data_IF_251955626634
#
_entry.id   IF_251955626634
#
_cell.length_a   1.000
_cell.length_b   1.000
_cell.length_c   1.000
_cell.angle_alpha   90.00
_cell.angle_beta   90.00
_cell.angle_gamma   90.00
#
_symmetry.space_group_name_H-M   'P 1'
#
loop_
_entity.id
_entity.type
_entity.pdbx_description
1 polymer ?
#
# COMPACT_ATOMS: atom_id res chain seq x y z
N UNK A 1 7.42 47.58 -26.84
CA UNK A 1 6.22 47.22 -26.82
C UNK A 1 5.77 45.94 -26.68
N UNK A 2 5.14 45.23 -25.81
CA UNK A 2 4.96 43.98 -25.61
C UNK A 2 3.79 43.08 -26.26
N UNK A 3 4.12 42.41 -26.75
CA UNK A 3 2.81 41.65 -27.96
C UNK A 3 1.59 41.11 -27.08
N UNK A 4 0.34 41.25 -27.97
CA UNK A 4 -0.85 41.20 -27.36
C UNK A 4 -1.43 40.07 -26.82
N UNK A 5 -0.51 38.96 -26.55
CA UNK A 5 -0.49 37.94 -26.06
C UNK A 5 -0.51 37.83 -24.63
N UNK A 6 -0.14 39.09 -24.46
CA UNK A 6 -0.10 39.41 -22.60
C UNK A 6 -1.30 39.75 -21.27
N UNK A 7 -2.14 40.12 -22.23
CA UNK A 7 -3.22 41.23 -21.77
C UNK A 7 -4.76 40.28 -21.66
N UNK A 8 -4.45 38.55 -21.73
CA UNK A 8 -5.73 37.68 -22.15
C UNK A 8 -6.08 36.53 -21.20
N UNK A 9 -4.88 37.19 -20.07
CA UNK A 9 -4.92 36.48 -18.73
C UNK A 9 -5.45 36.56 -17.55
N UNK A 10 -6.05 38.07 -17.55
CA UNK A 10 -6.20 39.14 -16.51
C UNK A 10 -7.74 38.82 -15.97
N UNK A 11 -8.84 38.48 -16.89
CA UNK A 11 -10.31 38.32 -16.69
C UNK A 11 -10.52 36.85 -17.04
N UNK A 12 -10.51 35.59 -16.32
CA UNK A 12 -11.81 34.77 -16.74
C UNK A 12 -11.96 34.46 -14.88
N UNK A 13 -13.06 34.79 -14.15
CA UNK A 13 -13.78 34.32 -12.93
C UNK A 13 -14.29 32.86 -13.24
N UNK A 14 -14.39 32.28 -11.90
CA UNK A 14 -14.27 30.80 -11.45
C UNK A 14 -15.13 29.87 -11.57
N UNK A 15 -15.44 29.86 -13.35
CA UNK A 15 -15.98 28.67 -13.85
C UNK A 15 -15.15 27.27 -13.40
N UNK A 16 -14.38 27.30 -13.69
CA UNK A 16 -12.93 25.81 -13.57
C UNK A 16 -12.97 25.33 -11.90
N UNK A 17 -13.75 25.53 -11.13
CA UNK A 17 -13.45 25.62 -9.57
C UNK A 17 -15.00 24.77 -9.49
N UNK A 18 -15.88 25.41 -10.19
CA UNK A 18 -17.23 24.30 -9.50
C UNK A 18 -17.28 22.91 -10.47
N UNK A 19 -16.64 23.45 -11.93
CA UNK A 19 -16.28 21.74 -12.47
C UNK A 19 -15.44 20.62 -11.85
N UNK A 20 -14.08 21.27 -11.44
CA UNK A 20 -12.95 20.50 -10.25
C UNK A 20 -14.18 19.71 -8.77
N UNK A 21 -14.86 20.77 -8.37
CA UNK A 21 -16.08 20.04 -7.05
C UNK A 21 -16.73 19.43 -8.09
N UNK A 22 -17.55 19.74 -9.29
CA UNK A 22 -18.36 18.47 -9.66
C UNK A 22 -18.12 17.50 -9.88
N UNK A 23 -16.57 17.12 -10.51
CA UNK A 23 -15.94 16.46 -10.82
C UNK A 23 -15.61 15.53 -9.45
N UNK A 24 -15.17 16.43 -8.25
CA UNK A 24 -14.56 15.65 -7.41
C UNK A 24 -16.17 15.10 -6.66
N UNK A 25 -16.84 15.58 -6.55
CA UNK A 25 -17.91 14.79 -5.85
C UNK A 25 -18.69 13.79 -6.72
N UNK A 26 -18.52 13.89 -8.08
CA UNK A 26 -18.91 13.06 -8.75
C UNK A 26 -17.91 11.84 -8.85
N UNK A 27 -16.17 12.13 -8.57
CA UNK A 27 -15.67 11.03 -8.10
C UNK A 27 -16.02 10.86 -6.62
N UNK A 28 -15.94 10.85 -5.90
CA UNK A 28 -16.36 10.84 -4.46
C UNK A 28 -17.89 9.92 -4.44
N UNK A 29 -18.73 10.15 -5.31
CA UNK A 29 -19.53 9.25 -5.58
C UNK A 29 -19.54 8.47 -6.11
N UNK A 30 -18.79 8.05 -7.09
CA UNK A 30 -18.43 6.85 -7.72
C UNK A 30 -17.48 6.15 -6.61
N UNK A 31 -16.73 6.51 -6.08
CA UNK A 31 -15.88 5.96 -5.09
C UNK A 31 -17.08 5.15 -4.17
N UNK A 32 -17.88 5.79 -3.56
CA UNK A 32 -18.54 4.77 -1.90
C UNK A 32 -19.27 4.07 -3.15
N UNK A 33 -19.70 3.74 -4.08
CA UNK A 33 -20.54 3.07 -4.89
C UNK A 33 -19.56 1.63 -5.74
N UNK A 34 -18.40 2.16 -5.41
CA UNK A 34 -17.54 0.85 -5.99
C UNK A 34 -16.59 -0.16 -4.90
N UNK A 35 -16.93 0.08 -4.03
CA UNK A 35 -16.29 -0.69 -2.83
C UNK A 35 -16.70 -1.95 -2.68
N UNK A 36 -16.11 -3.01 -3.04
CA UNK A 36 -16.46 -4.42 -3.01
C UNK A 36 -15.29 -5.51 -1.74
N UNK A 37 -15.06 -4.71 -1.17
CA UNK A 37 -14.04 -5.40 -0.53
C UNK A 37 -14.64 -5.85 0.84
N UNK A 38 -16.37 -5.92 1.01
CA UNK A 38 -17.08 -6.70 1.94
C UNK A 38 -17.56 -7.37 1.27
N UNK A 39 -17.52 -8.20 0.18
CA UNK A 39 -17.77 -9.44 -0.66
C UNK A 39 -16.99 -10.78 -0.45
N UNK A 40 -15.38 -10.33 -0.03
CA UNK A 40 -14.70 -11.26 -0.02
C UNK A 40 -14.88 -11.93 1.15
N UNK A 41 -15.02 -13.35 0.61
CA UNK A 41 -15.19 -14.54 1.00
C UNK A 41 -14.26 -15.22 2.30
N UNK A 42 -14.62 -15.60 3.31
CA UNK A 42 -13.73 -15.86 4.63
C UNK A 42 -13.73 -17.12 5.24
N UNK A 43 -13.56 -18.02 5.10
CA UNK A 43 -13.16 -19.61 5.16
C UNK A 43 -12.23 -19.91 6.75
N UNK A 44 -11.12 -19.06 6.89
CA UNK A 44 -10.12 -19.03 8.05
C UNK A 44 -10.03 -18.17 8.68
N UNK A 45 -9.74 -18.15 10.19
CA UNK A 45 -9.37 -18.16 11.12
C UNK A 45 -8.29 -16.92 11.03
N UNK A 46 -7.33 -17.43 10.92
CA UNK A 46 -6.13 -16.99 11.18
C UNK A 46 -5.20 -16.27 9.41
N UNK A 47 -4.97 -15.07 9.63
CA UNK A 47 -4.09 -14.49 8.76
C UNK A 47 -2.69 -13.99 9.06
N UNK A 48 -1.65 -14.77 7.73
CA UNK A 48 -0.39 -13.79 7.84
C UNK A 48 -0.35 -13.01 6.49
N UNK A 49 0.07 -11.61 7.10
CA UNK A 49 0.07 -10.68 6.64
C UNK A 49 2.05 -11.01 5.97
N UNK A 50 2.67 -10.79 4.60
CA UNK A 50 3.62 -10.41 4.86
C UNK A 50 3.88 -9.47 4.01
N UNK A 51 5.22 -8.83 4.60
CA UNK A 51 5.38 -7.68 4.37
C UNK A 51 7.05 -8.23 2.85
N UNK A 52 7.83 -6.94 3.33
CA UNK A 52 8.70 -7.23 1.95
C UNK A 52 10.17 -6.78 3.00
N UNK A 53 10.11 -6.69 4.08
CA UNK A 53 11.09 -6.22 4.58
C UNK A 53 12.65 -6.98 4.82
N UNK A 54 13.52 -6.82 5.46
CA UNK A 54 14.97 -7.55 4.96
C UNK A 54 14.83 -8.75 5.77
N UNK A 55 14.42 -9.23 6.61
CA UNK A 55 13.99 -10.49 7.20
C UNK A 55 13.11 -11.66 6.89
N UNK A 56 12.46 -11.07 6.04
CA UNK A 56 11.60 -11.95 5.35
C UNK A 56 11.58 -13.47 4.87
N UNK A 57 13.09 -13.45 4.32
CA UNK A 57 13.74 -14.21 3.72
C UNK A 57 13.78 -15.33 4.97
N UNK A 58 14.25 -14.98 6.35
CA UNK A 58 14.30 -16.02 7.22
C UNK A 58 12.83 -16.46 7.49
N UNK A 59 11.85 -15.29 7.88
CA UNK A 59 10.65 -15.80 7.92
C UNK A 59 9.60 -16.78 7.17
N UNK A 60 10.61 -16.59 5.62
CA UNK A 60 10.04 -17.41 5.14
C UNK A 60 10.40 -18.92 4.80
N UNK A 61 11.60 -19.49 5.39
CA UNK A 61 12.18 -20.64 5.09
C UNK A 61 11.78 -21.14 6.82
N UNK A 62 11.72 -20.62 7.65
CA UNK A 62 11.01 -21.36 9.25
C UNK A 62 9.74 -21.30 9.09
N UNK A 63 8.68 -20.74 8.30
CA UNK A 63 7.71 -20.54 8.48
C UNK A 63 6.66 -21.66 7.14
N UNK A 64 7.61 -21.96 5.93
CA UNK A 64 7.26 -22.34 5.00
C UNK A 64 5.43 -23.42 4.86
N UNK A 65 5.71 -24.66 5.91
CA UNK A 65 4.35 -25.18 6.30
C UNK A 65 3.51 -24.73 6.61
N UNK A 66 3.40 -23.73 7.39
CA UNK A 66 2.34 -22.90 8.17
C UNK A 66 2.02 -21.84 7.19
N UNK A 67 2.66 -21.41 6.18
CA UNK A 67 2.08 -20.39 5.59
C UNK A 67 1.79 -21.32 4.00
N UNK A 68 1.44 -22.53 4.06
CA UNK A 68 1.29 -23.09 2.99
C UNK A 68 -0.56 -23.85 3.52
N UNK A 69 -0.80 -23.49 4.67
CA UNK A 69 -1.82 -24.08 5.45
C UNK A 69 -2.86 -22.42 5.70
N UNK A 70 -2.13 -21.60 5.92
CA UNK A 70 -2.97 -20.92 6.38
C UNK A 70 -3.25 -19.64 5.41
N UNK A 71 -4.46 -18.60 5.13
CA UNK A 71 -4.55 -17.59 4.67
C UNK A 71 -3.40 -16.33 4.67
N UNK A 72 -3.00 -16.23 3.50
CA UNK A 72 -1.39 -15.05 3.57
C UNK A 72 -2.52 -14.08 2.42
N UNK A 73 -2.12 -13.01 3.00
CA UNK A 73 -1.61 -11.44 1.97
C UNK A 73 -0.29 -10.95 2.05
N UNK A 74 -0.20 -10.84 0.57
CA UNK A 74 1.00 -10.56 0.02
C UNK A 74 1.24 -9.08 -0.59
N UNK A 75 2.40 -8.37 -0.72
CA UNK A 75 1.97 -7.56 -1.05
C UNK A 75 3.10 -6.63 -1.79
N UNK A 76 3.33 -5.57 -2.67
CA UNK A 76 4.67 -4.93 -3.53
C UNK A 76 4.58 -5.75 -4.76
N UNK A 77 6.20 -6.53 -4.97
CA UNK A 77 6.37 -7.27 -6.08
C UNK A 77 6.98 -8.50 -5.25
N UNK A 78 6.08 -9.42 -4.49
CA UNK A 78 6.42 -10.57 -3.55
C UNK A 78 5.85 -11.39 -5.08
N UNK A 79 5.11 -11.40 -5.57
CA UNK A 79 5.07 -12.52 -7.07
C UNK A 79 6.33 -12.35 -8.01
N UNK A 80 7.51 -11.89 -7.65
CA UNK A 80 8.62 -11.95 -8.06
C UNK A 80 9.84 -12.60 -8.02
N UNK A 81 8.98 -13.46 -6.29
CA UNK A 81 9.52 -14.35 -5.54
C UNK A 81 9.33 -16.25 -5.95
N UNK A 82 10.50 -16.69 -6.20
CA UNK A 82 9.89 -18.27 -6.33
C UNK A 82 8.95 -18.36 -4.99
N UNK A 83 9.07 -17.94 -3.82
CA UNK A 83 7.86 -18.10 -2.87
C UNK A 83 6.16 -17.93 -3.13
N UNK A 84 6.09 -17.13 -4.09
CA UNK A 84 4.74 -16.79 -4.47
C UNK A 84 3.98 -18.32 -5.06
N UNK A 85 4.57 -18.86 -5.73
CA UNK A 85 4.02 -20.38 -6.52
C UNK A 85 3.89 -21.19 -5.21
N UNK A 86 4.48 -21.10 -4.91
CA UNK A 86 4.78 -22.12 -3.14
C UNK A 86 3.89 -21.61 -2.12
N UNK A 87 3.24 -20.69 -2.12
CA UNK A 87 2.65 -20.36 -0.96
C UNK A 87 1.17 -19.96 -1.16
N UNK A 88 1.19 -19.59 -2.50
CA UNK A 88 -0.01 -19.44 -3.23
C UNK A 88 -1.19 -18.55 -2.61
N UNK A 89 -0.67 -16.90 -2.19
CA UNK A 89 -1.35 -16.73 -1.53
C UNK A 89 -2.79 -16.10 -1.92
N UNK A 90 -3.59 -15.53 -0.87
CA UNK A 90 -5.02 -15.72 -1.08
C UNK A 90 -5.45 -14.73 -1.28
N UNK A 91 -4.36 -13.51 -0.80
CA UNK A 91 -4.74 -12.54 -0.81
C UNK A 91 -3.59 -11.08 -1.40
N UNK A 92 -3.93 -10.57 -2.65
CA UNK A 92 -2.66 -9.82 -2.88
C UNK A 92 -3.04 -8.24 -3.00
N UNK A 93 -2.37 -7.12 -1.95
CA UNK A 93 -2.60 -6.07 -2.04
C UNK A 93 -1.48 -5.23 -2.47
N UNK A 94 -1.97 -4.11 -3.36
CA UNK A 94 -1.99 -3.16 -4.02
C UNK A 94 -1.91 -1.76 -3.83
N UNK A 95 -1.03 -0.92 -3.57
CA UNK A 95 -1.70 0.27 -2.44
C UNK A 95 -1.28 1.62 -3.32
N UNK A 96 -0.06 1.64 -3.82
CA UNK A 96 0.91 2.95 -4.70
C UNK A 96 -0.04 2.77 -5.98
N UNK A 97 -0.70 4.63 -5.87
CA UNK A 97 -0.71 4.94 -7.59
C UNK A 97 0.38 4.55 -8.66
N UNK A 98 1.51 4.42 -8.45
CA UNK A 98 2.18 4.13 -9.26
C UNK A 98 1.90 2.69 -10.32
N UNK A 99 0.92 2.33 -9.83
CA UNK A 99 0.73 0.89 -10.78
C UNK A 99 -0.68 1.10 -11.51
N UNK A 100 -1.10 2.17 -11.71
CA UNK A 100 -2.11 2.94 -12.10
C UNK A 100 -2.30 4.20 -12.72
N UNK A 101 -1.18 4.51 -12.30
CA UNK A 101 -1.17 5.86 -12.45
C UNK A 101 -0.62 5.95 -14.66
N UNK A 102 -0.22 6.78 -14.85
CA UNK A 102 0.41 7.57 -16.27
C UNK A 102 2.02 6.98 -16.33
N UNK A 103 2.00 5.76 -17.01
CA UNK A 103 3.51 5.13 -17.39
C UNK A 103 4.21 6.28 -18.08
N UNK A 104 3.93 6.85 -19.09
CA UNK A 104 4.49 8.12 -19.87
C UNK A 104 5.12 9.14 -19.36
N UNK A 105 4.65 10.03 -18.18
CA UNK A 105 4.92 10.61 -17.12
C UNK A 105 6.52 10.05 -16.11
N UNK A 106 6.16 8.70 -16.11
CA UNK A 106 7.42 8.19 -14.86
C UNK A 106 8.76 8.33 -15.77
N UNK A 107 9.99 8.10 -14.58
CA UNK A 107 10.97 7.67 -15.26
C UNK A 107 10.69 6.03 -15.26
N UNK A 108 12.10 6.00 -16.70
CA UNK A 108 12.47 4.92 -16.85
C UNK A 108 12.61 3.88 -16.03
N UNK A 109 13.13 4.06 -15.67
CA UNK A 109 12.95 3.09 -14.02
C UNK A 109 11.98 2.07 -13.57
N UNK A 110 10.94 3.52 -13.72
CA UNK A 110 9.71 3.20 -12.87
C UNK A 110 8.81 2.42 -13.54
N UNK A 111 8.99 2.73 -14.58
CA UNK A 111 8.28 2.43 -15.74
C UNK A 111 8.57 0.91 -15.91
N UNK A 112 9.49 0.47 -15.81
CA UNK A 112 10.31 -0.85 -16.28
C UNK A 112 10.03 -1.64 -15.00
N UNK A 113 10.08 -1.22 -13.68
CA UNK A 113 9.86 -1.65 -12.68
C UNK A 113 8.38 -2.26 -12.66
N UNK A 114 7.38 -1.48 -12.96
CA UNK A 114 5.84 -1.81 -12.63
C UNK A 114 5.52 -2.60 -13.76
N UNK A 115 5.73 -2.09 -14.68
CA UNK A 115 5.44 -3.01 -16.57
C UNK A 115 6.12 -4.84 -16.04
N UNK A 116 7.45 -4.87 -15.30
CA UNK A 116 7.81 -6.25 -15.33
C UNK A 116 6.94 -6.65 -14.07
N UNK A 117 6.67 -6.08 -12.81
CA UNK A 117 5.45 -6.57 -12.39
C UNK A 117 4.05 -6.88 -12.76
N UNK A 118 3.38 -6.44 -13.43
CA UNK A 118 2.34 -6.39 -14.19
C UNK A 118 2.54 -7.81 -15.14
N UNK A 119 3.72 -7.83 -16.06
CA UNK A 119 3.68 -9.31 -16.69
C UNK A 119 4.06 -10.66 -15.76
N UNK A 120 5.08 -10.29 -14.55
CA UNK A 120 5.11 -11.32 -13.83
C UNK A 120 3.62 -11.86 -12.66
N UNK A 121 3.32 -10.69 -12.06
CA UNK A 121 2.26 -11.09 -11.87
C UNK A 121 0.69 -12.04 -12.63
N UNK A 122 0.74 -11.34 -13.67
CA UNK A 122 -0.29 -12.33 -14.28
C UNK A 122 0.58 -13.66 -14.88
N UNK A 123 1.58 -13.80 -15.06
CA UNK A 123 2.11 -14.68 -16.22
C UNK A 123 2.52 -16.06 -14.78
N UNK A 124 2.74 -15.52 -13.49
CA UNK A 124 2.88 -16.77 -12.61
C UNK A 124 1.13 -17.03 -11.65
N UNK A 125 0.30 -16.10 -11.79
CA UNK A 125 -0.87 -16.13 -11.22
C UNK A 125 -1.79 -17.53 -11.62
N UNK A 126 -1.82 -18.68 -11.16
CA UNK A 126 -2.54 -19.77 -11.66
C UNK A 126 -3.51 -20.39 -10.64
N UNK A 127 -3.91 -19.76 -9.76
CA UNK A 127 -4.95 -20.28 -8.61
C UNK A 127 -5.54 -19.51 -8.29
N UNK A 128 -6.53 -19.23 -8.00
CA UNK A 128 -7.47 -18.27 -7.07
C UNK A 128 -6.99 -17.00 -6.28
N UNK A 129 -6.79 -16.05 -6.66
CA UNK A 129 -6.22 -14.88 -5.47
C UNK A 129 -7.53 -13.61 -6.08
N UNK A 130 -7.08 -13.18 -4.71
CA UNK A 130 -7.61 -11.98 -4.17
C UNK A 130 -7.08 -10.49 -4.64
N UNK A 131 -6.79 -10.18 -5.47
CA UNK A 131 -6.40 -8.81 -5.82
C UNK A 131 -6.91 -7.66 -4.73
N UNK A 132 -6.50 -6.88 -4.26
CA UNK A 132 -7.44 -5.78 -3.40
C UNK A 132 -6.91 -4.57 -3.78
N UNK A 133 -7.43 -3.43 -4.64
CA UNK A 133 -6.52 -2.38 -4.80
C UNK A 133 -7.62 -0.83 -4.84
N UNK A 134 -6.98 0.06 -4.37
CA UNK A 134 -7.67 1.33 -4.32
C UNK A 134 -9.13 1.35 -5.04
N UNK A 135 -10.57 1.43 -4.69
CA UNK A 135 -11.18 2.35 -5.86
C UNK A 135 -11.01 2.59 -7.04
N UNK A 136 -9.90 3.66 -6.53
CA UNK A 136 -9.41 4.98 -7.49
C UNK A 136 -8.92 4.24 -8.80
N UNK A 137 -8.24 2.77 -8.74
CA UNK A 137 -7.56 2.30 -9.98
C UNK A 137 -8.97 1.44 -10.92
N UNK A 138 -10.02 1.44 -10.44
CA UNK A 138 -11.16 0.85 -11.18
C UNK A 138 -11.59 1.24 -12.78
N UNK A 139 -10.95 1.94 -13.25
CA UNK A 139 -11.00 2.36 -14.91
C UNK A 139 -9.45 2.15 -15.30
N UNK A 140 -8.32 1.80 -14.79
CA UNK A 140 -6.89 1.90 -15.39
C UNK A 140 -6.49 0.84 -15.90
N UNK A 141 -5.65 0.79 -16.99
CA UNK A 141 -4.62 0.37 -17.49
C UNK A 141 -4.61 -1.13 -17.12
N UNK A 142 -4.06 -0.85 -15.66
CA UNK A 142 -3.81 -2.39 -14.98
C UNK A 142 -4.64 -2.95 -14.97
N UNK A 143 -5.95 -2.81 -14.17
CA UNK A 143 -7.06 -3.42 -14.16
C UNK A 143 -7.26 -4.22 -15.42
N UNK A 144 -7.38 -3.35 -16.52
CA UNK A 144 -7.56 -4.58 -17.96
C UNK A 144 -6.82 -5.13 -18.01
N UNK A 145 -5.34 -4.87 -17.70
CA UNK A 145 -4.49 -6.24 -18.04
C UNK A 145 -4.69 -7.65 -17.10
N UNK A 146 -4.75 -6.94 -16.08
CA UNK A 146 -4.88 -7.95 -14.99
C UNK A 146 -6.17 -8.72 -15.19
N UNK A 147 -7.19 -8.20 -15.53
CA UNK A 147 -8.19 -8.83 -15.73
C UNK A 147 -8.50 -10.06 -17.25
N UNK A 148 -7.50 -10.13 -17.04
CA UNK A 148 -7.02 -10.95 -18.87
C UNK A 148 -6.84 -12.61 -18.05
N UNK A 149 -6.64 -12.62 -17.22
CA UNK A 149 -6.47 -14.26 -16.37
C UNK A 149 -7.17 -14.49 -15.52
N UNK A 150 -8.14 -15.57 -15.81
CA UNK A 150 -9.14 -15.98 -14.97
C UNK A 150 -9.02 -16.00 -13.22
N UNK A 151 -7.78 -16.65 -13.22
CA UNK A 151 -7.74 -16.47 -11.60
C UNK A 151 -7.31 -15.70 -10.99
N UNK A 152 -7.33 -14.37 -11.41
CA UNK A 152 -7.41 -12.65 -10.33
C UNK A 152 -8.68 -11.90 -10.19
N UNK A 153 -9.23 -12.46 -9.24
CA UNK A 153 -10.22 -11.63 -8.71
C UNK A 153 -10.26 -10.36 -7.91
N UNK A 154 -10.96 -9.35 -8.67
CA UNK A 154 -10.97 -8.11 -8.10
C UNK A 154 -11.40 -7.44 -7.10
N UNK A 155 -10.77 -7.07 -5.44
CA UNK A 155 -11.79 -6.05 -5.04
C UNK A 155 -11.26 -5.24 -4.58
N UNK A 156 -11.94 -3.78 -4.28
CA UNK A 156 -11.98 -2.72 -4.22
C UNK A 156 -12.09 -1.64 -2.70
N UNK A 157 -10.39 -1.43 -2.13
CA UNK A 157 -11.24 -0.65 -1.50
C UNK A 157 -11.40 1.06 -1.14
N UNK A 158 -12.22 1.41 -0.44
CA UNK A 158 -12.49 2.90 -0.69
C UNK A 158 -10.98 3.86 0.16
N UNK A 159 -10.44 4.44 -0.34
CA UNK A 159 -8.88 5.33 0.08
C UNK A 159 -9.41 6.66 0.18
N UNK A 160 -10.42 7.29 0.42
CA UNK A 160 -10.74 8.56 0.40
C UNK A 160 -10.11 9.20 1.38
N UNK A 161 -9.30 10.37 1.81
CA UNK A 161 -9.30 10.91 2.87
C UNK A 161 -9.84 11.68 3.68
N UNK A 162 -10.04 11.05 4.85
CA UNK A 162 -11.05 11.40 5.69
C UNK A 162 -11.30 13.29 5.85
N UNK A 163 -12.59 13.80 5.93
CA UNK A 163 -12.42 15.36 6.88
C UNK A 163 -12.99 15.15 8.00
N UNK A 164 -12.65 15.60 8.80
CA UNK A 164 -12.83 15.43 10.15
C UNK A 164 -14.33 16.13 10.69
N UNK A 165 -15.49 16.13 9.95
CA UNK A 165 -17.24 16.94 9.89
C UNK A 165 -17.72 15.47 9.96
N UNK A 166 -17.93 14.74 10.57
CA UNK A 166 -18.68 13.45 10.82
C UNK A 166 -19.08 13.46 12.36
N UNK A 167 -20.37 13.01 12.68
CA UNK A 167 -20.39 12.43 13.97
C UNK A 167 -20.12 11.28 14.18
N UNK A 168 -19.45 10.20 13.48
CA UNK A 168 -19.23 9.10 13.29
C UNK A 168 -17.68 8.79 14.41
N UNK A 169 -17.59 8.06 14.99
CA UNK A 169 -15.91 7.75 15.27
C UNK A 169 -15.08 7.06 13.91
N UNK A 170 -14.11 7.33 14.15
CA UNK A 170 -13.34 6.79 13.01
C UNK A 170 -13.40 5.42 12.70
N UNK A 171 -13.42 4.67 14.05
CA UNK A 171 -13.76 2.85 13.76
C UNK A 171 -15.11 2.63 13.19
N UNK A 172 -16.43 3.55 13.68
CA UNK A 172 -17.44 3.26 11.99
C UNK A 172 -17.16 3.74 11.05
N UNK A 173 -16.66 4.30 10.93
CA UNK A 173 -16.44 4.90 9.08
C UNK A 173 -15.25 3.79 8.77
N UNK A 174 -14.33 3.05 9.49
CA UNK A 174 -13.46 1.78 8.50
C UNK A 174 -14.32 0.44 9.39
N UNK A 175 -15.19 0.67 9.87
CA UNK A 175 -15.90 -0.80 9.69
C UNK A 175 -17.23 -0.85 8.69
N UNK A 176 -17.44 0.38 8.29
CA UNK A 176 -18.80 0.29 7.27
C UNK A 176 -17.91 0.23 6.12
N UNK A 177 -16.42 0.66 6.01
CA UNK A 177 -15.82 1.22 4.79
C UNK A 177 -15.90 1.91 4.04
N UNK A 178 -16.83 2.75 4.61
CA UNK A 178 -17.45 4.20 4.43
C UNK A 178 -15.88 4.94 4.21
N UNK A 179 -14.50 4.70 4.70
CA UNK A 179 -13.51 5.18 4.76
C UNK A 179 -12.62 4.03 5.06
N UNK A 180 -11.37 4.12 4.20
CA UNK A 180 -10.35 3.52 4.66
C UNK A 180 -9.29 3.81 5.58
N UNK A 181 -8.14 3.74 6.73
CA UNK A 181 -7.61 4.51 7.31
C UNK A 181 -6.29 4.82 6.16
N UNK A 182 -6.18 5.90 6.89
CA UNK A 182 -5.21 6.96 5.54
C UNK A 182 -4.05 5.75 5.90
N UNK A 183 -3.85 5.52 4.96
CA UNK A 183 -2.39 4.72 4.35
C UNK A 183 -0.91 5.08 4.18
N UNK A 184 -0.22 5.64 4.98
CA UNK A 184 1.08 5.53 4.84
C UNK A 184 1.64 4.72 4.12
N UNK A 185 1.65 3.27 4.28
CA UNK A 185 2.55 2.05 4.14
C UNK A 185 1.53 1.13 3.62
N UNK A 186 1.53 0.26 2.09
CA UNK A 186 0.45 -0.69 2.47
C UNK A 186 0.18 -1.88 3.20
N UNK A 187 1.81 -1.87 4.18
CA UNK A 187 1.26 -2.90 4.96
C UNK A 187 0.47 -1.95 6.39
N UNK A 188 0.44 -1.02 6.45
CA UNK A 188 -0.78 -0.22 7.26
C UNK A 188 -1.76 -0.96 6.79
N UNK A 189 -1.89 -1.17 5.44
CA UNK A 189 -3.26 -0.95 4.53
C UNK A 189 -3.53 -2.75 4.60
N UNK A 190 -2.61 -3.64 4.87
CA UNK A 190 -2.89 -4.92 5.01
C UNK A 190 -3.13 -5.15 6.09
N UNK A 191 -2.43 -4.66 7.36
CA UNK A 191 -2.89 -4.77 8.64
C UNK A 191 -4.92 -4.55 8.92
N UNK A 192 -4.99 -3.43 8.67
CA UNK A 192 -6.14 -2.90 8.60
C UNK A 192 -7.48 -3.56 7.81
N UNK A 193 -6.94 -4.31 6.58
CA UNK A 193 -7.62 -4.91 5.71
C UNK A 193 -8.31 -6.62 6.03
N UNK A 194 -6.88 -6.98 7.38
CA UNK A 194 -7.08 -7.82 7.83
C UNK A 194 -7.98 -7.75 9.30
N UNK A 195 -7.99 -6.70 9.80
CA UNK A 195 -8.91 -6.50 10.74
C UNK A 195 -10.51 -6.21 10.30
N UNK A 196 -10.55 -5.48 9.17
CA UNK A 196 -11.64 -5.38 8.46
C UNK A 196 -12.37 -6.66 8.07
N UNK A 197 -11.59 -7.67 7.46
CA UNK A 197 -12.15 -8.94 6.97
C UNK A 197 -12.79 -9.90 8.60
N UNK A 198 -12.24 -9.52 9.91
CA UNK A 198 -12.58 -10.03 10.56
C UNK A 198 -11.77 -10.97 10.94
N UNK A 199 -10.55 -11.42 10.18
CA UNK A 199 -9.76 -12.63 10.96
C UNK A 199 -9.31 -12.31 12.47
N UNK A 200 -9.79 -13.23 13.11
CA UNK A 200 -9.40 -13.56 15.03
C UNK A 200 -7.94 -13.29 15.13
N UNK A 201 -6.80 -14.36 14.47
CA UNK A 201 -6.22 -13.62 14.74
C UNK A 201 -4.94 -13.24 13.33
N UNK A 202 -4.26 -12.19 13.67
CA UNK A 202 -3.27 -11.59 11.94
C UNK A 202 -1.81 -11.87 12.77
N UNK A 203 -0.97 -12.19 11.72
CA UNK A 203 0.36 -12.43 11.92
C UNK A 203 0.88 -11.70 11.08
N UNK A 204 2.19 -11.03 11.61
CA UNK A 204 2.86 -10.11 10.31
C UNK A 204 4.11 -10.37 10.19
N UNK A 205 4.22 -10.52 9.26
CA UNK A 205 5.94 -11.44 8.92
C UNK A 205 6.72 -10.55 8.00
N UNK A 206 8.10 -10.35 7.64
CA UNK A 206 8.56 -8.83 6.92
C UNK A 206 8.67 -7.69 7.51
N UNK A 207 7.72 -7.38 8.32
CA UNK A 207 7.19 -6.33 8.78
C UNK A 207 8.33 -5.61 9.65
N UNK A 208 9.52 -5.35 8.90
CA UNK A 208 10.64 -4.75 9.71
C UNK A 208 10.28 -3.44 9.67
N UNK A 209 9.85 -2.90 8.79
CA UNK A 209 9.88 -1.17 8.99
C UNK A 209 11.46 -0.32 9.03
N UNK A 210 12.26 -0.67 8.47
CA UNK A 210 13.93 -0.11 8.79
C UNK A 210 14.06 1.13 8.32
N UNK A 211 13.17 1.77 7.26
CA UNK A 211 13.49 2.80 6.78
C UNK A 211 14.23 4.04 7.62
N UNK A 212 14.00 4.51 8.96
CA UNK A 212 14.52 5.41 9.62
C UNK A 212 16.09 4.80 9.79
N UNK A 213 16.87 3.83 9.52
CA UNK A 213 17.94 3.62 9.55
C UNK A 213 18.62 3.21 8.45
N UNK A 214 17.59 3.36 7.33
CA UNK A 214 18.18 3.61 5.94
C UNK A 214 18.79 4.99 5.72
N UNK A 215 18.02 6.15 6.28
CA UNK A 215 18.24 7.39 5.64
C UNK A 215 19.87 7.57 5.94
N UNK A 216 20.31 8.64 5.18
CA UNK A 216 21.44 9.32 4.63
C UNK A 216 21.51 10.65 4.15
N UNK A 217 22.35 11.72 4.82
CA UNK A 217 22.20 12.68 3.93
C UNK A 217 23.48 12.92 3.49
N UNK A 218 23.51 13.63 2.48
CA UNK A 218 25.04 14.03 2.00
C UNK A 218 25.36 14.79 2.47
N UNK A 219 26.94 14.84 2.79
CA UNK A 219 27.74 16.27 3.53
C UNK A 219 28.06 17.07 2.40
N UNK A 220 28.35 16.78 1.34
CA UNK A 220 28.52 17.88 0.46
C UNK A 220 27.51 18.32 -0.71
N UNK A 221 26.08 17.87 -0.81
CA UNK A 221 25.22 18.05 -1.51
C UNK A 221 23.59 18.56 -0.43
N UNK A 222 24.09 18.20 0.62
CA UNK A 222 22.90 17.92 1.39
C UNK A 222 21.33 17.60 0.62
N UNK A 223 21.72 16.45 -0.60
CA UNK A 223 20.46 15.62 -0.64
C UNK A 223 20.57 14.52 -0.01
N UNK A 224 18.92 14.21 0.03
CA UNK A 224 18.69 12.63 0.98
C UNK A 224 18.56 11.77 0.10
N UNK A 225 19.27 10.61 0.82
CA UNK A 225 19.48 9.39 0.43
C UNK A 225 19.26 8.00 1.30
N UNK A 226 18.50 6.91 0.68
CA UNK A 226 18.16 5.56 0.91
C UNK A 226 19.29 4.74 0.25
N UNK A 227 19.90 4.12 1.86
CA UNK A 227 21.02 3.52 1.80
C UNK A 227 20.34 2.06 1.71
N UNK A 228 20.17 0.95 0.99
CA UNK A 228 20.01 -0.05 1.19
C UNK A 228 21.35 -0.70 1.52
N UNK A 229 21.31 -1.55 2.68
CA UNK A 229 22.39 -2.13 3.03
C UNK A 229 22.27 -3.45 2.80
N UNK A 230 21.65 -3.78 1.94
CA UNK A 230 21.26 -5.77 1.98
C UNK A 230 22.50 -6.45 1.25
N UNK A 231 23.24 -7.18 1.68
CA UNK A 231 24.04 -8.37 1.29
C UNK A 231 25.38 -8.03 0.82
N UNK A 232 25.78 -7.67 -0.25
CA UNK A 232 26.70 -7.69 -0.81
C UNK A 232 27.03 -6.13 -1.48
N UNK A 233 26.54 -5.35 -1.71
CA UNK A 233 26.51 -3.52 -2.58
C UNK A 233 25.49 -2.75 -1.66
N UNK A 234 26.43 -1.56 -1.15
CA UNK A 234 25.60 -0.55 -0.55
C UNK A 234 24.95 0.35 -1.47
N UNK A 235 23.64 0.32 -2.32
CA UNK A 235 23.14 0.71 -3.14
C UNK A 235 22.44 1.87 -2.39
N UNK A 236 23.14 2.87 -2.49
CA UNK A 236 22.56 4.26 -2.34
C UNK A 236 22.28 5.28 -3.46
N UNK A 237 20.52 5.50 -2.82
CA UNK A 237 19.85 6.06 -4.07
C UNK A 237 19.63 7.24 -3.49
N UNK A 238 19.08 8.30 -4.03
CA UNK A 238 18.52 9.26 -3.85
C UNK A 238 16.96 9.45 -3.48
N UNK A 239 16.30 10.04 -2.84
CA UNK A 239 15.16 10.06 -3.00
C UNK A 239 14.45 11.33 -3.07
N UNK A 240 13.15 11.03 -4.04
CA UNK A 240 12.59 12.14 -4.52
C UNK A 240 11.22 12.27 -4.00
N UNK A 241 10.81 13.52 -4.28
CA UNK A 241 9.04 13.63 -4.03
C UNK A 241 8.43 13.45 -4.94
N UNK A 242 8.70 13.56 -5.85
CA UNK A 242 8.08 13.12 -7.50
C UNK A 242 8.21 11.74 -8.33
N UNK A 243 7.76 11.73 -8.96
CA UNK A 243 7.32 10.10 -9.65
C UNK A 243 8.66 10.39 -10.93
N UNK A 244 8.68 11.38 -11.42
CA UNK A 244 9.67 11.81 -12.58
C UNK A 244 11.18 11.98 -11.94
N UNK A 245 11.25 11.93 -10.19
CA UNK A 245 12.53 12.07 -10.23
C UNK A 245 13.41 13.34 -9.60
N UNK A 246 12.55 14.35 -10.15
CA UNK A 246 13.60 15.78 -10.22
C UNK A 246 13.61 16.65 -8.70
N UNK A 247 12.30 16.05 -8.21
CA UNK A 247 12.42 17.43 -6.88
C UNK A 247 12.96 16.01 -5.69
N UNK A 248 14.02 16.87 -5.22
CA UNK A 248 14.83 15.80 -3.92
C UNK A 248 13.73 16.15 -2.46
N UNK A 249 13.61 15.24 -2.23
CA UNK A 249 12.71 14.90 -0.80
C UNK A 249 13.74 15.28 0.51
N UNK A 250 13.24 16.27 0.99
CA UNK A 250 14.07 16.75 3.01
C UNK A 250 13.76 15.91 3.92
N UNK A 251 14.67 16.02 4.56
CA UNK A 251 14.95 14.72 5.25
C UNK A 251 13.64 14.73 6.37
N UNK A 252 13.46 16.10 6.99
CA UNK A 252 12.02 16.36 7.47
C UNK A 252 10.60 15.62 6.79
N UNK A 253 10.27 15.83 5.44
CA UNK A 253 9.34 15.34 5.00
C UNK A 253 9.49 13.77 5.01
N UNK A 254 10.34 13.25 5.46
CA UNK A 254 10.55 12.34 5.21
C UNK A 254 10.27 11.35 6.79
N UNK A 255 11.02 12.04 7.86
CA UNK A 255 10.78 11.82 9.61
C UNK A 255 9.12 12.06 9.41
N UNK A 256 8.47 13.26 8.95
CA UNK A 256 6.70 13.07 9.27
C UNK A 256 6.17 11.82 8.42
N UNK A 257 6.45 11.61 7.17
CA UNK A 257 6.12 10.38 6.33
C UNK A 257 5.98 8.99 7.35
N UNK A 258 7.44 9.04 7.89
CA UNK A 258 7.61 7.74 8.92
C UNK A 258 7.29 7.70 10.42
N UNK A 259 6.56 8.95 11.17
CA UNK A 259 6.05 9.01 11.66
C UNK A 259 4.50 8.69 11.82
N UNK A 260 3.95 9.47 10.71
CA UNK A 260 2.47 9.25 10.41
C UNK A 260 2.39 7.56 10.12
N UNK A 261 3.44 6.68 9.63
CA UNK A 261 3.29 5.32 8.94
C UNK A 261 3.41 4.43 10.53
N UNK A 262 4.23 5.07 11.61
CA UNK A 262 3.97 4.31 12.73
C UNK A 262 2.69 4.67 13.64
N UNK A 263 2.36 5.89 13.90
CA UNK A 263 1.27 6.44 14.25
C UNK A 263 0.36 5.53 13.59
N UNK A 264 0.03 5.09 12.71
CA UNK A 264 -0.89 4.49 11.81
C UNK A 264 -0.96 2.81 12.60
N UNK A 265 0.29 2.06 12.97
CA UNK A 265 0.13 0.86 13.91
C UNK A 265 -1.14 1.17 14.69
N UNK A 266 -0.55 2.26 15.84
CA UNK A 266 -1.55 2.66 17.55
C UNK A 266 -2.60 2.21 16.73
N UNK A 267 -2.84 3.51 15.96
CA UNK A 267 -4.36 3.30 15.45
C UNK A 267 -5.18 2.05 15.33
N UNK A 268 -4.28 1.51 14.20
CA UNK A 268 -4.97 0.20 14.11
C UNK A 268 -4.85 -1.09 14.72
N UNK A 269 -4.25 -0.86 16.09
CA UNK A 269 -4.40 -1.47 16.90
C UNK A 269 -5.44 -1.17 18.25
N UNK A 270 -5.69 0.22 18.08
CA UNK A 270 -7.28 1.04 18.70
C UNK A 270 -8.28 -0.08 17.64
N UNK A 271 -8.33 -0.02 16.67
CA UNK A 271 -9.09 -0.91 16.02
C UNK A 271 -9.63 -1.88 15.88
N UNK A 272 -8.37 -2.98 16.31
CA UNK A 272 -8.41 -4.30 16.46
C UNK A 272 -9.17 -4.26 17.76
N UNK A 273 -8.75 -3.55 18.94
CA UNK A 273 -9.26 -4.43 19.92
C UNK A 273 -11.12 -3.79 20.06
N UNK A 274 -11.04 -2.49 19.03
CA UNK A 274 -12.75 -2.05 19.04
C UNK A 274 -13.24 -3.57 18.39
N UNK A 275 -12.35 -4.14 17.37
CA UNK A 275 -13.71 -5.00 16.69
C UNK A 275 -13.06 -6.54 17.44
N UNK A 276 -12.32 -6.54 18.17
CA UNK A 276 -12.13 -7.80 19.05
C UNK A 276 -11.18 -9.08 17.79
N UNK A 277 -10.14 -8.64 17.67
CA UNK A 277 -9.06 -8.92 16.56
C UNK A 277 -7.57 -8.96 17.46
N UNK A 278 -7.09 -9.93 17.10
CA UNK A 278 -5.83 -10.09 17.57
C UNK A 278 -4.40 -9.46 16.41
N UNK A 279 -3.97 -8.93 16.75
CA UNK A 279 -2.59 -8.65 15.42
C UNK A 279 -1.38 -8.81 16.49
N UNK A 280 -0.57 -10.03 16.39
CA UNK A 280 0.98 -9.92 16.43
C UNK A 280 1.64 -9.90 15.54
N UNK A 281 2.97 -9.29 15.95
CA UNK A 281 4.07 -9.25 15.36
C UNK A 281 5.16 -10.37 15.12
N UNK A 282 5.08 -10.88 14.22
CA UNK A 282 6.18 -11.94 13.57
C UNK A 282 7.18 -11.91 13.28
N UNK A 283 7.51 -11.00 13.12
CA UNK A 283 8.68 -10.40 12.06
C UNK A 283 10.13 -10.79 12.96
N UNK A 284 10.93 -11.31 12.26
CA UNK A 284 12.31 -11.42 13.04
C UNK A 284 12.66 -10.52 13.87
N UNK A 285 12.96 -9.27 12.75
CA UNK A 285 12.97 -8.09 13.02
C UNK A 285 12.32 -7.15 12.96
N UNK A 286 11.72 -5.93 13.52
CA UNK A 286 11.22 -5.30 13.24
C UNK A 286 10.82 -3.42 14.36
N UNK A 287 10.47 -2.40 13.57
CA UNK A 287 10.40 -1.59 14.60
C UNK A 287 8.82 -1.47 15.08
N UNK A 288 8.15 -2.07 14.34
CA UNK A 288 6.57 -2.02 14.45
C UNK A 288 7.07 -2.17 16.21
N UNK A 289 6.02 -0.74 17.06
CA UNK A 289 5.82 -1.56 18.10
C UNK A 289 4.54 -1.34 18.78
N UNK A 290 3.30 -1.04 18.11
CA UNK A 290 2.19 -1.15 18.50
C UNK A 290 1.40 -2.91 18.60
N UNK A 291 2.24 -4.06 18.04
CA UNK A 291 1.45 -5.28 18.66
C UNK A 291 2.29 -5.82 19.10
N UNK A 292 1.84 -6.90 19.98
CA UNK A 292 2.11 -8.24 20.82
C UNK A 292 3.49 -8.77 19.98
N UNK A 293 4.58 -8.90 20.46
CA UNK A 293 5.50 -9.94 19.77
C UNK A 293 5.43 -11.54 20.13
N UNK A 294 5.07 -12.51 19.08
CA UNK A 294 4.85 -13.59 19.24
C UNK A 294 5.92 -14.31 17.91
N UNK A 295 6.78 -14.97 18.18
CA UNK A 295 8.14 -16.23 17.88
C UNK A 295 7.27 -17.22 16.71
N UNK A 296 6.12 -17.77 17.18
CA UNK A 296 5.95 -18.48 16.36
C UNK A 296 4.24 -18.05 15.89
N UNK A 297 3.49 -18.85 14.68
CA UNK A 297 2.28 -18.50 14.04
C UNK A 297 1.25 -19.65 14.23
N UNK A 298 0.20 -19.66 14.70
CA UNK A 298 -0.78 -20.84 15.30
C UNK A 298 -1.68 -20.70 14.50
#
# INVERSE_FOLDING_TARGET
MPSIKYLIKLFLPPIIIKLKNLIFVRRQKIVKLSSSIGEVQINGVTLVVIGNGPSLLQSLKENEQILMQKDSLVVNHFCETEYYAQIKPKYYLLADPAYWGDLETYADWLKTKITRFIETFIAQTSWDINLIIPSSAYHSQFVKRVSTNPYIHIFYYNNINYNHSTQLSKYELWDSNSIAPPAQTVLNTAVWLGIFLRYKKIYLIGADTTWLEELEVDQETNELYFVDTHFYDKKRKPIYSDVEGKIPQKLHEQLDCISRAFSQYWELKGYADYVGVNVYNASKYSLIDAFERKKEIT
#
